data_IF_524870356595
#
_entry.id   IF_524870356595
#
_cell.length_a   1.000
_cell.length_b   1.000
_cell.length_c   1.000
_cell.angle_alpha   90.00
_cell.angle_beta   90.00
_cell.angle_gamma   90.00
#
_symmetry.space_group_name_H-M   'P 1'
#
loop_
_entity.id
_entity.type
_entity.pdbx_description
1 polymer ?
#
# COMPACT_ATOMS: atom_id res chain seq x y z
N UNK A 1 8.69 18.64 -13.61
CA UNK A 1 8.03 17.28 -13.53
C UNK A 1 8.70 15.75 -13.22
N UNK A 2 8.53 15.24 -12.11
CA UNK A 2 9.50 14.23 -11.32
C UNK A 2 8.99 12.65 -12.63
N UNK A 3 9.43 11.65 -12.24
CA UNK A 3 9.52 10.63 -13.18
C UNK A 3 8.09 9.64 -13.21
N UNK A 4 7.43 9.49 -11.56
CA UNK A 4 6.94 9.12 -11.34
C UNK A 4 5.82 9.82 -11.93
N UNK A 5 5.64 11.15 -11.66
CA UNK A 5 4.25 11.57 -12.14
C UNK A 5 4.08 11.79 -13.74
N UNK A 6 5.15 11.88 -14.45
CA UNK A 6 5.26 11.20 -15.57
C UNK A 6 4.59 10.01 -16.29
N UNK A 7 5.21 9.09 -15.13
CA UNK A 7 4.70 7.60 -15.43
C UNK A 7 3.24 7.57 -15.52
N UNK A 8 2.56 8.34 -13.96
CA UNK A 8 1.35 8.39 -13.75
C UNK A 8 0.36 8.76 -14.85
N UNK A 9 0.89 9.65 -15.46
CA UNK A 9 0.19 11.01 -16.64
C UNK A 9 0.31 9.93 -18.40
N UNK A 10 0.94 8.88 -18.27
CA UNK A 10 0.73 8.62 -19.19
C UNK A 10 -0.40 8.03 -19.61
N UNK A 11 -1.36 7.62 -18.93
CA UNK A 11 -2.99 7.74 -19.68
C UNK A 11 -3.59 8.64 -20.04
N UNK A 12 -3.33 9.65 -19.33
CA UNK A 12 -3.89 11.14 -19.95
C UNK A 12 -3.39 11.63 -21.44
N UNK A 13 -4.45 12.28 -21.89
CA UNK A 13 -3.80 12.77 -23.57
C UNK A 13 -3.33 14.00 -23.30
N UNK A 14 -2.02 14.39 -24.42
CA UNK A 14 -1.15 15.27 -24.32
C UNK A 14 -1.26 16.39 -24.10
N UNK A 15 -2.59 17.13 -24.38
CA UNK A 15 -2.81 18.62 -23.45
C UNK A 15 -3.27 18.58 -22.34
N UNK A 16 -3.81 17.45 -21.43
CA UNK A 16 -3.69 17.15 -20.16
C UNK A 16 -2.09 17.63 -19.48
N UNK A 17 -1.10 16.65 -20.35
CA UNK A 17 -0.08 16.72 -19.80
C UNK A 17 0.30 17.77 -19.53
N UNK A 18 0.58 18.79 -20.86
CA UNK A 18 1.45 19.85 -21.05
C UNK A 18 0.43 20.72 -20.04
N UNK A 19 -0.51 20.89 -19.59
CA UNK A 19 -1.08 21.79 -18.90
C UNK A 19 -0.52 21.87 -17.16
N UNK A 20 -0.65 20.36 -16.95
CA UNK A 20 -0.04 19.91 -15.55
C UNK A 20 1.60 20.44 -15.79
N UNK A 21 2.04 20.52 -16.78
CA UNK A 21 3.70 20.19 -16.94
C UNK A 21 4.23 21.79 -16.64
N UNK A 22 3.42 22.66 -16.93
CA UNK A 22 3.44 24.08 -16.62
C UNK A 22 3.08 24.73 -15.38
N UNK A 23 2.34 23.93 -14.70
CA UNK A 23 2.30 24.40 -13.02
C UNK A 23 3.10 24.57 -12.50
N UNK A 24 3.53 25.40 -11.53
CA UNK A 24 4.52 25.05 -9.94
C UNK A 24 4.46 24.47 -9.77
N UNK A 25 5.77 23.51 -9.25
CA UNK A 25 5.99 22.19 -8.45
C UNK A 25 4.76 20.83 -8.76
N UNK A 26 4.88 20.47 -10.41
CA UNK A 26 4.31 19.65 -10.99
C UNK A 26 4.80 18.62 -10.41
N UNK A 27 5.92 18.16 -10.07
CA UNK A 27 6.77 17.41 -9.49
C UNK A 27 6.18 16.69 -8.08
N UNK A 28 5.28 17.57 -7.62
CA UNK A 28 5.14 17.99 -5.99
C UNK A 28 3.28 17.04 -6.28
N UNK A 29 2.89 17.04 -7.37
CA UNK A 29 1.44 16.70 -7.18
C UNK A 29 1.41 15.54 -6.52
N UNK A 30 -0.07 15.22 -6.25
CA UNK A 30 -0.33 14.35 -5.24
C UNK A 30 -1.26 13.03 -5.84
N UNK A 31 -2.62 14.37 -6.75
CA UNK A 31 -3.86 13.30 -7.17
C UNK A 31 -4.25 14.41 -8.25
N UNK A 32 -4.65 13.62 -9.42
CA UNK A 32 -5.34 14.17 -10.27
C UNK A 32 -6.72 13.78 -10.34
N UNK A 33 -7.70 15.26 -10.22
CA UNK A 33 -9.14 14.75 -10.38
C UNK A 33 -9.85 15.27 -11.74
N UNK A 34 -10.51 14.17 -12.34
CA UNK A 34 -11.36 14.44 -13.21
C UNK A 34 -12.70 14.12 -12.81
N UNK A 35 -13.81 15.26 -13.09
CA UNK A 35 -15.36 15.18 -12.84
C UNK A 35 -15.59 15.70 -14.08
N UNK A 36 -16.68 14.91 -14.08
CA UNK A 36 -17.72 15.02 -15.59
C UNK A 36 -18.13 16.87 -15.50
N UNK A 37 -17.95 17.61 -16.21
CA UNK A 37 -18.85 19.08 -16.22
C UNK A 37 -17.72 20.09 -15.84
N UNK A 38 -17.09 19.73 -14.87
CA UNK A 38 -15.65 20.62 -14.33
C UNK A 38 -14.48 20.51 -14.94
N UNK A 39 -13.73 21.86 -14.69
CA UNK A 39 -12.41 21.77 -15.20
C UNK A 39 -11.63 20.72 -14.66
N UNK A 40 -10.62 19.96 -14.78
CA UNK A 40 -9.73 19.38 -14.34
C UNK A 40 -8.78 19.70 -13.10
N UNK A 41 -8.63 19.11 -12.14
CA UNK A 41 -7.64 19.84 -11.15
C UNK A 41 -6.81 18.96 -10.35
N UNK A 42 -5.51 19.70 -10.55
CA UNK A 42 -4.50 18.61 -9.43
C UNK A 42 -4.43 19.24 -7.74
N UNK A 43 -3.91 18.26 -7.40
CA UNK A 43 -3.56 18.43 -5.86
C UNK A 43 -1.88 18.36 -5.69
N UNK A 44 -1.43 19.51 -5.06
CA UNK A 44 -0.47 19.87 -4.92
C UNK A 44 0.19 19.94 -3.52
N UNK A 45 1.51 20.09 -2.79
CA UNK A 45 1.45 20.36 -1.64
C UNK A 45 0.16 20.61 -0.67
N UNK A 46 -0.86 19.53 -1.01
CA UNK A 46 -2.25 19.54 -0.21
C UNK A 46 -2.96 20.91 -0.72
N UNK A 47 -3.07 21.46 -1.52
CA UNK A 47 -3.75 22.67 -2.23
C UNK A 47 -4.11 22.22 -3.74
N UNK A 48 -5.86 22.28 -3.67
CA UNK A 48 -6.17 21.72 -5.69
C UNK A 48 -5.88 22.61 -6.37
N UNK A 49 -5.72 22.98 -7.58
CA UNK A 49 -5.46 23.84 -8.11
C UNK A 49 -6.33 23.16 -9.65
N UNK A 50 -7.23 24.32 -10.13
CA UNK A 50 -7.62 24.04 -11.16
C UNK A 50 -7.08 24.29 -12.57
N UNK A 51 -6.90 23.59 -13.65
CA UNK A 51 -6.44 23.39 -14.97
C UNK A 51 -7.07 24.36 -15.77
N UNK A 52 -6.35 25.69 -16.43
CA UNK A 52 -6.96 26.10 -17.72
C UNK A 52 -7.47 25.35 -18.73
N UNK A 53 -8.62 24.36 -18.33
CA UNK A 53 -8.94 23.24 -19.70
C UNK A 53 -10.31 23.26 -19.55
N UNK A 54 -10.89 22.63 -20.75
CA UNK A 54 -11.83 22.80 -20.74
C UNK A 54 -13.11 21.91 -19.76
N UNK A 55 -13.82 21.46 -19.68
CA UNK A 55 -14.65 21.15 -18.53
C UNK A 55 -14.43 19.31 -18.91
N UNK A 56 -14.38 18.50 -17.71
CA UNK A 56 -14.18 17.15 -18.44
C UNK A 56 -15.47 16.36 -19.28
N UNK A 57 -15.21 15.63 -20.15
CA UNK A 57 -16.47 15.15 -20.44
C UNK A 57 -16.22 13.77 -20.42
N UNK A 58 -17.33 12.95 -20.43
CA UNK A 58 -17.94 10.98 -20.28
C UNK A 58 -16.65 10.82 -21.66
N UNK A 59 -16.33 10.70 -22.52
CA UNK A 59 -15.38 10.50 -23.74
C UNK A 59 -13.85 10.43 -23.27
N UNK A 60 -14.05 11.59 -22.86
CA UNK A 60 -12.18 11.83 -21.75
C UNK A 60 -12.08 10.73 -20.89
N UNK A 61 -13.30 10.46 -19.84
CA UNK A 61 -13.02 9.79 -18.57
C UNK A 61 -13.05 8.13 -19.57
N UNK A 62 -13.20 7.90 -20.75
CA UNK A 62 -13.57 6.45 -21.02
C UNK A 62 -12.43 6.37 -21.55
N UNK A 63 -11.92 7.45 -22.39
CA UNK A 63 -10.71 7.17 -23.34
C UNK A 63 -9.33 6.70 -22.12
N UNK A 64 -9.55 7.92 -20.60
CA UNK A 64 -8.45 7.37 -19.72
C UNK A 64 -8.35 6.24 -19.19
N UNK A 65 -10.02 5.58 -19.12
CA UNK A 65 -10.44 3.84 -18.22
C UNK A 65 -9.26 3.11 -19.47
N UNK A 66 -9.54 3.27 -20.70
CA UNK A 66 -9.39 2.22 -21.74
C UNK A 66 -7.34 2.24 -21.70
N UNK A 67 -7.12 3.19 -21.27
CA UNK A 67 -5.86 3.32 -21.35
C UNK A 67 -4.76 2.91 -20.40
N UNK A 68 -5.88 3.15 -19.46
CA UNK A 68 -5.37 2.75 -17.48
C UNK A 68 -5.72 1.01 -17.62
N UNK A 69 -6.66 0.45 -18.27
CA UNK A 69 -6.79 -1.07 -18.30
C UNK A 69 -6.42 -1.94 -19.50
N UNK A 70 -5.79 -1.20 -20.43
CA UNK A 70 -5.42 -1.87 -21.63
C UNK A 70 -6.51 -2.74 -22.19
N UNK A 71 -7.18 -2.55 -22.37
CA UNK A 71 -8.75 -3.16 -22.52
C UNK A 71 -8.80 -4.90 -21.90
N UNK A 72 -8.10 -4.95 -20.80
CA UNK A 72 -7.39 -6.59 -20.15
C UNK A 72 -8.83 -6.57 -19.08
N UNK A 73 -10.15 -7.77 -19.32
CA UNK A 73 -10.29 -8.16 -19.24
C UNK A 73 -10.58 -8.34 -17.32
N UNK A 74 -9.32 -8.63 -16.80
CA UNK A 74 -8.78 -9.60 -15.44
C UNK A 74 -8.44 -7.36 -14.90
N UNK A 75 -8.08 -6.10 -15.35
CA UNK A 75 -7.94 -5.19 -14.76
C UNK A 75 -9.58 -4.16 -14.53
N UNK A 76 -10.12 -5.25 -15.49
CA UNK A 76 -11.75 -4.40 -15.63
C UNK A 76 -12.78 -5.18 -14.30
N UNK A 77 -12.22 -6.53 -14.05
CA UNK A 77 -12.65 -7.35 -12.64
C UNK A 77 -12.14 -6.62 -11.63
N UNK A 78 -10.82 -6.49 -11.74
CA UNK A 78 -10.01 -5.79 -10.32
C UNK A 78 -10.52 -4.71 -9.70
N UNK A 79 -10.69 -3.65 -11.17
CA UNK A 79 -11.39 -2.00 -10.72
C UNK A 79 -12.86 -2.41 -10.55
N UNK A 80 -13.59 -3.27 -10.77
CA UNK A 80 -14.64 -3.33 -10.11
C UNK A 80 -14.99 -3.52 -8.50
N UNK A 81 -13.98 -4.67 -7.86
CA UNK A 81 -13.58 -5.33 -6.83
C UNK A 81 -13.17 -4.30 -5.90
N UNK A 82 -12.21 -3.52 -6.83
CA UNK A 82 -11.56 -2.67 -5.64
C UNK A 82 -12.07 -1.05 -5.37
N UNK A 83 -12.61 -0.77 -7.27
CA UNK A 83 -13.06 0.63 -7.52
C UNK A 83 -11.99 1.38 -7.66
N UNK A 84 -10.74 0.97 -7.70
CA UNK A 84 -9.64 1.30 -8.63
C UNK A 84 -8.56 0.57 -9.58
N UNK A 85 -7.79 0.65 -10.17
CA UNK A 85 -6.84 -0.02 -11.10
C UNK A 85 -5.43 0.92 -11.14
N UNK A 86 -4.86 -0.47 -10.87
CA UNK A 86 -3.33 -0.30 -10.07
C UNK A 86 -2.74 0.18 -11.47
N UNK A 87 -2.25 1.49 -11.96
CA UNK A 87 -0.71 1.41 -13.10
C UNK A 87 0.29 1.10 -12.71
N UNK A 88 1.33 1.10 -13.78
CA UNK A 88 2.73 0.62 -13.87
C UNK A 88 3.13 2.22 -12.94
N UNK A 89 3.97 1.94 -11.90
CA UNK A 89 4.88 2.39 -10.67
C UNK A 89 3.97 2.50 -9.49
N UNK A 90 2.88 1.52 -9.70
CA UNK A 90 1.77 1.71 -8.30
C UNK A 90 1.02 2.73 -7.95
N UNK A 91 1.11 3.65 -9.40
CA UNK A 91 0.03 4.44 -9.27
C UNK A 91 -1.51 4.17 -9.18
N UNK A 92 -2.31 4.85 -8.19
CA UNK A 92 -3.73 4.40 -8.42
C UNK A 92 -5.02 5.32 -9.00
N UNK A 93 -5.32 4.83 -9.43
CA UNK A 93 -6.71 5.71 -10.46
C UNK A 93 -7.96 4.97 -9.87
N UNK A 94 -8.70 5.57 -9.33
CA UNK A 94 -9.31 5.14 -8.84
C UNK A 94 -10.96 5.86 -9.36
N UNK A 95 -12.03 5.13 -9.36
CA UNK A 95 -13.20 5.59 -9.87
C UNK A 95 -14.48 5.19 -9.63
N UNK A 96 -15.45 6.46 -9.65
CA UNK A 96 -17.10 6.96 -9.72
C UNK A 96 -17.52 6.83 -10.72
N UNK A 97 -18.74 6.57 -10.59
CA UNK A 97 -20.13 5.99 -11.51
C UNK A 97 -21.54 5.45 -11.31
N UNK A 98 -22.16 4.79 -11.76
CA UNK A 98 -22.98 4.13 -11.93
C UNK A 98 -22.69 2.55 -11.13
N UNK A 99 -23.16 2.22 -10.07
CA UNK A 99 -22.87 1.04 -10.00
C UNK A 99 -24.06 0.06 -9.83
N UNK A 100 -23.20 -0.99 -10.67
CA UNK A 100 -24.72 -2.64 -10.51
C UNK A 100 -24.57 -3.09 -9.31
N UNK A 101 -25.64 -3.29 -8.62
CA UNK A 101 -25.95 -4.07 -7.22
C UNK A 101 -26.39 -5.26 -7.60
N UNK A 102 -25.71 -6.35 -7.45
CA UNK A 102 -26.79 -7.87 -7.15
C UNK A 102 -26.58 -8.37 -5.82
N UNK A 103 -27.31 -8.74 -5.01
CA UNK A 103 -27.33 -9.58 -3.65
C UNK A 103 -26.30 -8.89 -2.61
N UNK A 104 -26.43 -7.31 -2.44
CA UNK A 104 -25.95 -6.10 -1.82
C UNK A 104 -24.31 -6.10 -2.37
N UNK A 105 -24.06 -6.73 -3.38
CA UNK A 105 -22.46 -6.64 -4.07
C UNK A 105 -22.86 -5.71 -4.65
N UNK A 106 -21.21 -4.82 -5.01
CA UNK A 106 -20.96 -3.93 -6.41
C UNK A 106 -20.32 -5.07 -7.27
N UNK A 107 -21.02 -5.17 -8.51
CA UNK A 107 -21.01 -6.42 -9.50
C UNK A 107 -20.34 -5.36 -10.68
N UNK A 108 -20.21 -4.51 -10.85
CA UNK A 108 -19.90 -3.16 -12.30
C UNK A 108 -20.07 -2.35 -11.51
N UNK A 109 -19.34 -1.13 -12.17
CA UNK A 109 -19.53 0.16 -12.50
C UNK A 109 -19.55 0.76 -14.02
N UNK A 110 -20.73 1.68 -13.85
CA UNK A 110 -21.02 1.55 -15.15
C UNK A 110 -20.77 3.55 -15.55
N UNK A 111 -21.13 3.88 -16.93
CA UNK A 111 -20.95 5.47 -16.92
C UNK A 111 -20.00 6.27 -15.97
N UNK A 112 -18.70 5.87 -15.84
CA UNK A 112 -18.09 7.01 -15.21
C UNK A 112 -17.83 8.55 -15.01
N UNK A 113 -18.86 8.75 -13.90
CA UNK A 113 -18.57 10.17 -13.64
C UNK A 113 -17.45 11.26 -13.16
N UNK A 114 -16.45 10.17 -12.60
CA UNK A 114 -15.01 11.20 -12.20
C UNK A 114 -13.89 9.65 -12.43
N UNK A 115 -12.81 10.45 -11.97
CA UNK A 115 -11.59 9.38 -11.43
C UNK A 115 -10.58 10.35 -11.24
N UNK A 116 -9.72 9.39 -10.33
CA UNK A 116 -8.91 10.10 -9.28
C UNK A 116 -7.61 9.59 -9.34
N UNK A 117 -6.54 9.84 -10.04
CA UNK A 117 -5.60 9.77 -10.17
C UNK A 117 -4.55 10.11 -9.22
N UNK A 118 -4.30 9.14 -8.19
CA UNK A 118 -3.23 9.14 -7.27
C UNK A 118 -1.76 8.74 -7.59
N UNK A 119 -0.83 9.62 -6.85
CA UNK A 119 0.61 9.50 -7.07
C UNK A 119 1.01 8.63 -6.36
N UNK A 120 1.65 7.05 -6.47
CA UNK A 120 2.23 6.84 -5.74
C UNK A 120 3.81 7.28 -5.52
N UNK A 121 4.58 7.44 -4.67
CA UNK A 121 5.99 7.56 -4.07
C UNK A 121 6.60 6.38 -3.14
N UNK A 122 8.05 6.17 -3.35
CA UNK A 122 8.50 5.60 -2.94
C UNK A 122 9.98 6.07 -1.92
N UNK A 123 10.04 6.78 -1.19
CA UNK A 123 10.76 7.09 -0.47
C UNK A 123 12.05 6.28 0.25
N UNK A 124 13.36 6.68 -0.33
CA UNK A 124 14.54 5.55 0.18
C UNK A 124 15.12 6.03 1.57
N UNK A 125 15.72 5.32 2.52
CA UNK A 125 16.33 5.60 3.39
C UNK A 125 15.63 5.53 4.76
N UNK A 126 14.11 5.45 5.23
CA UNK A 126 12.98 5.97 5.88
C UNK A 126 13.26 4.55 7.18
N UNK A 127 13.93 3.51 6.88
CA UNK A 127 13.78 2.45 7.72
C UNK A 127 15.32 1.58 8.54
N UNK A 128 16.23 3.05 7.97
CA UNK A 128 17.76 2.53 8.01
C UNK A 128 17.67 1.84 9.49
N UNK A 129 17.46 2.75 10.39
CA UNK A 129 17.94 2.91 11.72
C UNK A 129 17.33 1.50 12.08
N UNK A 130 16.27 1.08 11.89
CA UNK A 130 15.14 -0.43 12.39
C UNK A 130 16.18 -1.28 11.42
N UNK A 131 16.29 -1.54 9.98
CA UNK A 131 17.28 -1.96 9.81
C UNK A 131 18.69 -2.93 10.15
N UNK A 132 19.33 -1.80 10.78
CA UNK A 132 20.66 -2.06 11.88
C UNK A 132 20.10 -2.56 12.63
N UNK A 133 19.20 -2.23 13.30
CA UNK A 133 18.84 -2.69 14.58
C UNK A 133 17.98 -4.49 14.18
N UNK A 134 17.51 -4.74 13.37
CA UNK A 134 17.07 -5.89 13.09
C UNK A 134 18.35 -6.99 12.53
N UNK A 135 19.49 -5.97 11.88
CA UNK A 135 20.45 -6.93 11.59
C UNK A 135 21.36 -7.26 12.60
N UNK A 136 21.75 -6.46 13.86
CA UNK A 136 22.37 -7.20 15.23
C UNK A 136 21.81 -8.35 15.94
N UNK A 137 20.31 -8.12 15.48
CA UNK A 137 19.38 -8.74 16.39
C UNK A 137 18.05 -9.35 15.36
N UNK A 138 17.99 -10.17 14.56
CA UNK A 138 16.94 -10.75 13.88
C UNK A 138 15.45 -11.18 14.97
N UNK A 139 14.65 -10.36 14.80
CA UNK A 139 13.22 -10.67 15.96
C UNK A 139 11.92 -10.01 14.74
N UNK A 140 10.65 -10.43 15.54
CA UNK A 140 9.24 -10.27 14.37
C UNK A 140 9.77 -8.71 15.52
N UNK A 141 8.72 -7.81 14.45
CA UNK A 141 8.65 -6.05 14.57
C UNK A 141 6.96 -6.07 14.22
N UNK A 142 7.07 -4.99 15.21
CA UNK A 142 5.36 -4.49 15.22
C UNK A 142 5.46 -2.92 14.69
N UNK A 143 5.42 -2.61 13.71
CA UNK A 143 5.47 -1.25 13.38
C UNK A 143 3.96 -0.62 13.48
N UNK A 144 4.28 0.24 14.52
CA UNK A 144 3.08 1.05 15.30
C UNK A 144 3.32 2.42 14.86
N UNK A 145 1.99 3.48 14.97
CA UNK A 145 1.81 4.41 14.31
C UNK A 145 -0.01 5.35 14.17
N UNK A 146 -0.38 6.21 13.95
CA UNK A 146 -1.81 6.56 13.39
C UNK A 146 -2.45 6.44 11.96
N UNK A 147 -3.20 6.35 12.17
CA UNK A 147 -3.66 6.14 10.41
C UNK A 147 -3.08 7.19 9.63
N UNK A 148 -2.80 6.82 8.49
CA UNK A 148 -1.75 7.40 7.42
C UNK A 148 -0.31 8.02 8.10
N UNK A 149 0.01 7.64 8.98
CA UNK A 149 1.62 8.18 9.74
C UNK A 149 2.46 7.39 8.57
N UNK A 150 2.30 6.74 7.82
CA UNK A 150 3.75 6.27 6.62
C UNK A 150 3.96 4.95 7.35
N UNK A 151 3.35 4.13 8.13
CA UNK A 151 3.19 2.16 8.53
C UNK A 151 3.78 1.50 7.27
N UNK A 152 3.09 1.79 6.32
CA UNK A 152 3.10 0.56 5.21
C UNK A 152 4.38 1.45 4.36
N UNK A 153 4.88 2.59 4.35
CA UNK A 153 5.73 3.37 3.42
C UNK A 153 7.03 2.50 4.26
N UNK A 154 6.81 2.79 5.65
CA UNK A 154 8.11 2.24 6.54
C UNK A 154 8.27 0.68 5.97
N UNK A 155 7.17 0.25 6.38
CA UNK A 155 7.63 -1.66 6.19
C UNK A 155 7.70 -2.04 4.34
N UNK A 156 7.75 -1.20 3.92
CA UNK A 156 7.80 -1.47 2.02
C UNK A 156 9.82 -1.43 1.89
N UNK A 157 10.08 -0.15 2.50
CA UNK A 157 11.05 0.15 2.66
C UNK A 157 11.83 -0.70 3.14
N UNK A 158 11.54 -1.19 4.44
CA UNK A 158 12.23 -2.41 5.61
C UNK A 158 12.26 -3.62 4.76
N UNK A 159 11.16 -4.37 4.30
CA UNK A 159 11.32 -4.92 3.46
C UNK A 159 12.26 -5.11 2.23
N UNK A 160 12.59 -4.29 1.93
CA UNK A 160 13.55 -4.07 0.23
C UNK A 160 14.58 -4.34 0.88
N UNK A 161 15.12 -3.33 2.35
CA UNK A 161 16.32 -3.04 2.36
C UNK A 161 16.72 -4.11 3.01
N UNK A 162 16.08 -4.98 3.87
CA UNK A 162 16.17 -6.70 4.66
C UNK A 162 16.45 -7.70 3.45
N UNK A 163 15.66 -7.43 2.44
CA UNK A 163 15.59 -8.74 1.03
C UNK A 163 16.88 -8.46 0.72
N UNK A 164 17.60 -6.90 0.02
CA UNK A 164 18.47 -6.33 -0.53
C UNK A 164 19.78 -6.82 -0.48
N UNK A 165 19.96 -6.04 0.88
CA UNK A 165 21.20 -6.02 2.10
C UNK A 165 21.17 -7.24 2.61
N UNK A 166 21.07 -8.47 2.97
CA UNK A 166 20.96 -9.47 3.90
C UNK A 166 20.19 -10.70 2.82
N UNK A 167 20.08 -10.54 2.20
CA UNK A 167 19.22 -11.89 1.43
C UNK A 167 18.18 -12.48 2.02
N UNK A 168 17.55 -11.96 3.13
CA UNK A 168 16.70 -13.35 3.58
C UNK A 168 15.70 -12.60 2.84
N UNK A 169 14.70 -14.48 2.59
CA UNK A 169 13.72 -14.59 2.07
C UNK A 169 12.67 -13.97 2.78
N UNK A 170 11.96 -13.38 2.12
CA UNK A 170 10.69 -12.34 2.65
C UNK A 170 9.09 -12.66 1.77
N UNK A 171 8.22 -13.09 2.52
CA UNK A 171 6.92 -13.10 2.13
C UNK A 171 6.44 -12.33 2.25
N UNK A 172 5.26 -11.30 1.51
CA UNK A 172 4.46 -10.49 1.88
C UNK A 172 3.14 -10.98 1.48
N UNK A 173 2.22 -10.78 2.07
CA UNK A 173 0.76 -11.02 2.15
C UNK A 173 0.25 -9.33 2.17
N UNK A 174 0.02 -9.11 1.05
CA UNK A 174 -0.76 -7.97 0.27
C UNK A 174 -2.18 -8.04 0.08
N UNK A 175 -3.40 -7.91 0.84
CA UNK A 175 -4.48 -8.41 1.40
C UNK A 175 -5.46 -7.05 0.60
N UNK A 176 -5.05 -5.66 1.03
CA UNK A 176 -5.44 -4.52 -0.22
C UNK A 176 -4.73 -3.77 -1.09
N UNK A 177 -3.45 -4.65 -1.53
CA UNK A 177 -2.84 -4.13 -2.75
C UNK A 177 -1.79 -2.69 -2.69
N UNK A 178 -1.59 -2.93 -1.34
CA UNK A 178 -0.95 -1.75 -0.84
C UNK A 178 0.55 -1.78 -0.67
N UNK A 179 1.12 -2.73 -0.19
CA UNK A 179 2.66 -2.94 -0.06
C UNK A 179 3.04 -2.98 -1.41
N UNK A 180 2.82 -4.13 -2.07
CA UNK A 180 3.59 -4.21 -3.19
C UNK A 180 2.88 -3.43 -4.77
N UNK A 181 1.25 -2.95 -4.33
CA UNK A 181 0.78 -2.98 -5.66
C UNK A 181 0.45 -3.43 -6.69
N UNK A 182 0.49 -4.62 -6.65
CA UNK A 182 0.65 -5.39 -7.97
C UNK A 182 -0.10 -4.93 -8.90
N UNK A 183 0.18 -5.17 -10.31
CA UNK A 183 -0.53 -4.78 -11.45
C UNK A 183 0.05 -6.15 -12.41
N UNK A 184 -1.51 -7.14 -12.79
CA UNK A 184 -1.22 -8.08 -13.88
C UNK A 184 -0.28 -9.19 -12.93
N UNK A 185 -0.09 -9.04 -11.51
CA UNK A 185 0.33 -10.34 -10.73
C UNK A 185 2.08 -9.54 -10.75
N UNK A 186 2.70 -8.51 -11.33
CA UNK A 186 3.72 -8.06 -11.53
C UNK A 186 4.03 -6.93 -10.10
N UNK A 187 4.70 -7.13 -8.78
CA UNK A 187 4.75 -5.94 -8.01
C UNK A 187 5.64 -4.61 -8.57
N UNK A 188 4.95 -3.64 -8.28
CA UNK A 188 5.20 -2.11 -8.88
C UNK A 188 6.02 -1.16 -8.23
N UNK A 189 5.96 -1.55 -6.52
CA UNK A 189 6.87 -1.21 -5.95
C UNK A 189 8.15 -2.12 -5.93
N UNK A 190 9.65 -1.61 -5.39
CA UNK A 190 10.36 -2.62 -5.11
C UNK A 190 10.25 -2.90 -3.99
N UNK A 191 9.91 -4.14 -3.63
CA UNK A 191 10.65 -4.99 -2.16
C UNK A 191 11.78 -5.42 -1.94
N UNK A 192 12.45 -5.77 -2.88
CA UNK A 192 13.62 -6.17 -2.60
C UNK A 192 13.92 -7.85 -3.49
N UNK A 193 15.21 -8.10 -3.90
CA UNK A 193 15.36 -9.14 -4.72
C UNK A 193 14.78 -10.91 -4.35
N UNK A 194 14.68 -10.79 -2.94
CA UNK A 194 14.44 -12.24 -1.85
C UNK A 194 12.94 -11.99 -1.68
N UNK A 195 12.00 -11.11 -2.83
CA UNK A 195 10.57 -11.18 -1.58
C UNK A 195 9.74 -11.31 -2.78
N UNK A 196 9.22 -12.56 -1.95
CA UNK A 196 7.75 -12.87 -2.95
C UNK A 196 6.68 -12.41 -2.06
N UNK A 197 5.57 -12.03 -3.24
CA UNK A 197 4.34 -11.91 -3.04
C UNK A 197 3.05 -12.12 -3.26
N UNK A 198 2.10 -12.60 -2.23
CA UNK A 198 1.04 -12.70 -2.37
C UNK A 198 -0.33 -12.27 -2.20
N UNK A 199 -0.89 -11.46 -3.02
CA UNK A 199 -1.49 -10.06 -3.38
C UNK A 199 -3.13 -10.71 -3.09
N UNK A 200 -3.79 -9.73 -2.83
CA UNK A 200 -5.28 -10.22 -2.69
C UNK A 200 -5.89 -11.69 -1.94
N UNK A 201 -5.07 -12.02 -0.91
CA UNK A 201 -5.11 -12.80 -0.22
C UNK A 201 -5.65 -12.30 1.51
N UNK A 202 -6.95 -12.83 1.65
CA UNK A 202 -6.83 -12.75 3.03
C UNK A 202 -5.59 -13.16 4.28
N UNK A 203 -5.22 -12.12 4.80
CA UNK A 203 -3.86 -12.34 5.80
C UNK A 203 -3.65 -13.99 6.48
N UNK A 204 -4.63 -14.75 7.13
CA UNK A 204 -4.76 -15.49 7.83
C UNK A 204 -4.64 -16.86 6.61
N UNK A 205 -5.00 -16.88 5.68
CA UNK A 205 -5.34 -18.08 4.29
C UNK A 205 -3.76 -17.69 3.95
N UNK A 206 -3.49 -16.50 3.47
CA UNK A 206 -1.96 -16.27 3.01
C UNK A 206 -0.72 -16.31 3.59
N UNK A 207 -0.75 -16.19 5.12
CA UNK A 207 0.45 -16.61 5.97
C UNK A 207 0.37 -18.59 5.70
N UNK A 208 -0.68 -19.07 6.07
CA UNK A 208 -0.58 -20.55 6.01
C UNK A 208 0.04 -21.20 4.71
N UNK A 209 -0.57 -20.32 3.15
CA UNK A 209 -0.34 -21.02 1.96
C UNK A 209 1.53 -20.55 1.97
N UNK A 210 1.67 -19.32 2.12
CA UNK A 210 3.17 -19.34 1.96
C UNK A 210 3.96 -19.82 2.82
N UNK A 211 3.81 -20.22 4.22
CA UNK A 211 4.74 -20.60 5.41
C UNK A 211 4.61 -22.40 4.07
N UNK A 212 3.46 -22.87 3.74
CA UNK A 212 3.83 -24.50 3.01
C UNK A 212 4.25 -24.59 1.84
N UNK A 213 4.56 -23.58 0.99
CA UNK A 213 4.69 -23.24 0.02
C UNK A 213 6.45 -22.57 -0.65
N UNK A 214 6.66 -21.48 -0.06
CA UNK A 214 7.50 -20.68 -0.02
C UNK A 214 8.76 -20.53 0.36
N UNK A 215 8.78 -21.51 1.62
CA UNK A 215 9.59 -21.54 2.84
C UNK A 215 10.59 -20.36 3.21
N UNK A 216 9.73 -19.97 4.00
CA UNK A 216 10.13 -17.89 4.24
C UNK A 216 10.91 -18.04 5.31
N UNK A 217 11.75 -17.46 5.50
CA UNK A 217 12.38 -16.48 6.69
C UNK A 217 11.47 -15.60 7.70
N UNK A 218 11.21 -15.15 6.79
CA UNK A 218 9.93 -13.88 7.26
C UNK A 218 8.82 -13.85 6.67
N UNK A 219 7.93 -13.18 7.27
CA UNK A 219 6.57 -13.20 6.38
C UNK A 219 5.94 -11.41 7.04
N UNK A 220 5.59 -10.86 5.96
CA UNK A 220 5.06 -9.44 6.09
C UNK A 220 4.10 -9.09 5.89
N UNK A 221 3.27 -8.43 6.59
CA UNK A 221 1.64 -8.12 6.48
C UNK A 221 1.29 -6.56 7.20
N UNK A 222 0.51 -6.46 6.09
CA UNK A 222 0.03 -4.77 6.78
C UNK A 222 -1.08 -5.12 7.63
N UNK A 223 -1.21 -4.74 8.76
CA UNK A 223 -2.53 -4.28 9.47
C UNK A 223 -3.36 -5.63 9.79
N UNK A 224 -2.66 -5.75 11.04
CA UNK A 224 -3.20 -7.11 11.69
C UNK A 224 -4.52 -6.63 12.72
N UNK A 225 -5.51 -6.58 11.86
CA UNK A 225 -6.94 -6.69 12.12
C UNK A 225 -7.96 -7.82 12.92
N UNK A 226 -7.78 -8.90 12.52
CA UNK A 226 -8.69 -10.16 13.12
C UNK A 226 -7.73 -11.02 14.15
N UNK A 227 -8.93 -11.83 15.07
CA UNK A 227 -8.28 -13.38 15.42
C UNK A 227 -7.23 -14.08 14.76
N UNK A 228 -7.45 -14.77 13.47
CA UNK A 228 -7.39 -15.25 12.38
C UNK A 228 -6.22 -14.92 12.29
N UNK A 229 -5.63 -13.35 12.28
CA UNK A 229 -4.33 -13.31 11.87
C UNK A 229 -3.71 -13.87 12.74
N UNK A 230 -4.11 -13.72 14.26
CA UNK A 230 -3.13 -13.74 15.33
C UNK A 230 -3.02 -15.18 15.52
N UNK A 231 -3.71 -16.23 15.13
CA UNK A 231 -3.88 -17.57 15.03
C UNK A 231 -2.93 -17.68 14.09
N UNK A 232 -2.66 -17.35 12.77
CA UNK A 232 -1.95 -17.97 11.68
C UNK A 232 -0.67 -17.33 12.12
N UNK A 233 -0.42 -16.02 12.34
CA UNK A 233 1.01 -16.04 12.93
C UNK A 233 1.24 -16.26 13.95
N UNK A 234 0.94 -16.95 14.97
CA UNK A 234 1.22 -18.03 16.08
C UNK A 234 1.62 -19.05 15.30
N UNK A 235 0.94 -19.82 15.04
CA UNK A 235 1.68 -20.91 13.79
C UNK A 235 2.46 -20.98 13.12
N UNK A 236 2.58 -20.04 12.06
CA UNK A 236 4.24 -19.74 11.59
C UNK A 236 5.46 -19.36 12.58
N UNK A 237 4.88 -18.77 13.45
CA UNK A 237 5.87 -18.32 14.37
C UNK A 237 6.55 -19.08 15.21
N UNK A 238 5.59 -20.59 15.51
CA UNK A 238 6.07 -21.95 16.33
C UNK A 238 6.96 -22.49 14.90
N UNK A 239 6.41 -22.22 13.96
CA UNK A 239 7.64 -22.94 12.80
C UNK A 239 9.27 -22.13 12.02
N UNK A 240 9.22 -21.16 13.55
CA UNK A 240 10.53 -20.14 13.32
C UNK A 240 10.81 -18.64 12.75
N UNK A 241 9.43 -18.74 11.64
CA UNK A 241 9.53 -17.75 11.02
C UNK A 241 8.82 -16.38 11.50
N UNK A 242 9.64 -15.38 11.09
CA UNK A 242 9.57 -13.79 11.85
C UNK A 242 8.46 -13.47 11.01
N UNK A 243 8.20 -12.28 12.22
CA UNK A 243 7.11 -11.45 10.97
C UNK A 243 7.84 -9.75 11.34
N UNK A 244 7.15 -9.17 10.23
CA UNK A 244 7.23 -7.83 9.97
C UNK A 244 5.67 -7.23 9.81
N UNK A 245 5.11 -6.77 10.67
CA UNK A 245 3.77 -6.49 10.86
C UNK A 245 3.26 -4.99 11.37
N UNK A 246 2.33 -4.36 10.90
CA UNK A 246 1.53 -2.95 11.21
C UNK A 246 0.61 -3.32 11.91
N UNK A 247 0.51 -2.20 13.36
CA UNK A 247 -0.44 -1.94 13.93
C UNK A 247 -0.75 0.12 14.20
N UNK A 248 -2.48 -0.08 14.39
CA UNK A 248 -2.76 1.23 14.56
C UNK A 248 -2.50 1.44 15.97
N UNK A 249 -1.30 1.68 16.66
CA UNK A 249 -1.25 2.43 17.88
C UNK A 249 -0.09 3.72 17.70
N UNK A 250 -0.50 4.25 18.69
CA UNK A 250 -0.23 5.62 18.73
C UNK A 250 1.58 5.22 19.75
N UNK A 251 1.17 4.49 21.07
CA UNK A 251 1.83 4.23 21.28
C UNK A 251 1.79 2.99 22.77
N UNK A 252 2.79 2.51 23.18
CA UNK A 252 2.51 1.19 23.74
C UNK A 252 1.77 1.17 24.90
N UNK A 253 0.82 2.42 25.66
CA UNK A 253 -0.51 2.33 26.19
C UNK A 253 -1.49 1.64 25.45
N UNK A 254 -1.95 2.45 24.06
CA UNK A 254 -2.29 2.31 23.42
C UNK A 254 -2.76 0.89 22.69
N UNK A 255 -1.16 0.21 21.97
CA UNK A 255 -1.32 -1.06 21.94
C UNK A 255 -1.86 -1.48 22.79
N UNK A 256 -1.21 -1.63 24.52
CA UNK A 256 -1.43 -2.75 25.04
C UNK A 256 -3.22 -2.66 25.50
N UNK A 257 -3.76 -1.65 25.24
CA UNK A 257 -4.95 -1.42 26.07
C UNK A 257 -6.15 -2.31 24.79
N UNK A 258 -5.58 -2.17 23.66
CA UNK A 258 -6.61 -2.71 22.85
C UNK A 258 -6.43 -4.81 22.80
N UNK A 259 -7.91 -4.95 23.04
CA UNK A 259 -7.56 -6.86 23.34
C UNK A 259 -6.76 -7.53 22.28
N UNK A 260 -6.97 -7.35 21.25
CA UNK A 260 -6.57 -7.97 19.93
C UNK A 260 -4.77 -7.52 19.90
N UNK A 261 -4.30 -7.06 20.34
CA UNK A 261 -2.75 -6.42 20.24
C UNK A 261 -2.36 -7.02 21.44
N UNK A 262 -2.81 -6.97 23.02
CA UNK A 262 -2.76 -7.36 23.72
C UNK A 262 -2.47 -9.40 23.69
N UNK A 263 -3.23 -9.68 23.40
CA UNK A 263 -3.16 -11.03 22.63
C UNK A 263 -1.90 -11.69 22.33
N UNK A 264 -1.56 -10.70 21.06
CA UNK A 264 -0.38 -10.77 20.55
C UNK A 264 1.08 -10.90 20.81
N UNK A 265 0.81 -9.47 21.99
CA UNK A 265 1.95 -9.31 22.84
C UNK A 265 2.31 -10.45 23.91
N UNK A 266 1.37 -10.81 24.49
CA UNK A 266 1.43 -12.26 25.55
C UNK A 266 2.01 -13.66 24.60
N UNK A 267 1.77 -13.43 23.20
CA UNK A 267 2.26 -14.57 23.12
C UNK A 267 3.78 -14.36 22.89
N UNK A 268 4.39 -13.60 23.16
CA UNK A 268 5.57 -13.15 23.03
C UNK A 268 6.73 -13.29 21.80
N UNK A 269 5.94 -13.22 20.40
CA UNK A 269 6.55 -13.41 19.35
C UNK A 269 7.30 -12.40 18.65
N UNK A 270 6.15 -10.98 18.95
CA UNK A 270 6.57 -9.60 19.00
C UNK A 270 7.49 -9.08 20.10
N UNK A 271 8.56 -8.82 20.01
CA UNK A 271 9.24 -8.35 21.08
C UNK A 271 10.23 -7.08 21.16
N UNK A 272 9.49 -6.20 19.94
CA UNK A 272 9.89 -5.14 19.46
C UNK A 272 8.73 -4.09 18.72
N UNK A 273 8.86 -3.17 19.01
CA UNK A 273 7.75 -2.72 18.23
C UNK A 273 8.87 -1.18 17.95
N UNK A 274 7.87 -0.54 16.98
CA UNK A 274 8.89 0.51 16.16
C UNK A 274 7.43 1.61 16.23
N UNK A 275 7.68 2.81 16.80
CA UNK A 275 6.33 4.19 16.32
C UNK A 275 6.89 4.61 15.70
N UNK A 276 6.22 4.87 14.64
CA UNK A 276 6.11 6.45 14.02
C UNK A 276 5.18 7.41 14.56
N UNK A 277 6.31 8.50 14.64
CA UNK A 277 6.29 9.93 15.45
C UNK A 277 5.34 10.70 14.35
N UNK A 278 4.54 11.80 14.86
CA UNK A 278 4.31 12.79 13.68
C UNK A 278 5.11 13.74 13.01
N UNK A 279 6.35 13.49 13.66
CA UNK A 279 7.81 14.18 12.93
C UNK A 279 8.28 13.12 12.16
N UNK A 280 7.63 12.12 11.79
CA UNK A 280 8.24 10.83 10.94
C UNK A 280 9.38 10.58 11.48
N UNK A 281 9.96 10.40 12.92
CA UNK A 281 10.79 9.60 13.12
C UNK A 281 10.33 8.57 13.92
N UNK A 282 11.31 7.30 14.07
CA UNK A 282 11.21 6.45 14.32
C UNK A 282 11.57 6.07 16.01
N UNK A 283 10.46 5.74 16.98
CA UNK A 283 11.05 5.27 18.31
C UNK A 283 11.07 3.56 18.61
N UNK A 284 11.75 3.16 18.80
CA UNK A 284 12.17 2.16 18.92
C UNK A 284 12.58 1.37 20.58
N UNK A 285 10.96 0.62 20.51
CA UNK A 285 10.73 -0.08 21.83
C UNK A 285 11.09 -1.49 21.88
N UNK A 286 11.65 -2.10 22.75
CA UNK A 286 12.06 -3.54 23.00
C UNK A 286 11.24 -4.27 24.58
N UNK A 287 11.31 -5.73 24.76
CA UNK A 287 11.04 -6.00 26.06
C UNK A 287 9.47 -6.02 26.27
N UNK A 288 8.48 -5.99 25.13
CA UNK A 288 7.35 -5.95 25.19
C UNK A 288 6.49 -7.30 25.24
N UNK A 289 7.09 -8.50 25.68
CA UNK A 289 6.87 -9.77 26.18
C UNK A 289 6.71 -9.74 27.85
N UNK A 290 7.19 -8.46 28.43
CA UNK A 290 6.93 -8.11 30.01
C UNK A 290 5.50 -7.43 30.23
N UNK A 291 4.74 -7.66 29.71
CA UNK A 291 3.45 -6.41 30.16
C UNK A 291 2.65 -7.17 30.38
#
# INVERSE_FOLDING_TARGET
>A
MTEEVRQALRICPLGLRQAIDRLPDAGAMEELRLRCGQPPACRIAGKEHALPLAPVTPELLRGILEQATQRSAYAMQEMTRCGFVTLPGGHRLGICGTAVVQNGTITALREPSSLNLRIARQPDGIADRLRDTLWARPQSVLLCGAPGSGKTTLLRNLIRQLSDRFGWRICVVDERLELAACASGVPQFRLGAHTDVLSGAPKAAGIELLLRTMNPEWIAVDEITAEADIAAIRRASYCGVRFLATAHAADRRELESRPLYRALLQDGFFRMAAFLLPDRSVRIERGLDHA
#
